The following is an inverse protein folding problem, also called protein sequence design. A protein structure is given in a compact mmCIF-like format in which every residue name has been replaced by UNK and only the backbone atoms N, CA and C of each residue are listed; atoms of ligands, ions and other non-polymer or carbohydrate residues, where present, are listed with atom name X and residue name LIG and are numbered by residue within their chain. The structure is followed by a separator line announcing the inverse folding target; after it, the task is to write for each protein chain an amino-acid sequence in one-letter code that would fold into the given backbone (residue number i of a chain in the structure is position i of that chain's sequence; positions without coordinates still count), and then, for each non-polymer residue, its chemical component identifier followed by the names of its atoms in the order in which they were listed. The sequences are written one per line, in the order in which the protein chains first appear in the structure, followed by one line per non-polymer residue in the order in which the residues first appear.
data_IF_616595933814
#
_entry.id   IF_616595933814
#
_cell.length_a   1.000
_cell.length_b   1.000
_cell.length_c   1.000
_cell.angle_alpha   90.00
_cell.angle_beta   90.00
_cell.angle_gamma   90.00
#
_symmetry.space_group_name_H-M   'P 1'
#
loop_
_entity.id
_entity.type
_entity.pdbx_description
1 polymer ?
#
# COMPACT_ATOMS: atom_id res chain seq x y z
N UNK A 1 -0.45 -23.26 6.25
CA UNK A 1 -0.17 -22.13 7.31
C UNK A 1 0.41 -21.00 6.62
N UNK A 2 -0.80 -19.84 6.94
CA UNK A 2 -0.54 -18.92 5.59
C UNK A 2 0.22 -17.52 6.89
N UNK A 3 0.57 -16.80 6.12
CA UNK A 3 0.97 -16.00 7.13
C UNK A 3 0.04 -14.62 7.19
N UNK A 4 -0.67 -14.27 8.36
CA UNK A 4 -1.48 -13.45 8.49
C UNK A 4 -0.70 -12.19 8.32
N UNK A 5 -1.36 -10.97 7.90
CA UNK A 5 -0.78 -9.28 7.48
C UNK A 5 -1.86 -8.56 8.03
N UNK A 6 -2.04 -8.27 9.61
CA UNK A 6 -2.74 -7.60 10.22
C UNK A 6 -2.40 -5.73 9.95
N UNK A 7 -2.93 -5.23 9.02
CA UNK A 7 -2.66 -4.15 8.95
C UNK A 7 -3.02 -2.77 10.00
N UNK A 8 -2.38 -2.67 11.03
CA UNK A 8 -2.80 -1.73 11.73
C UNK A 8 -1.68 -0.50 11.98
N UNK A 9 -2.06 0.39 11.23
CA UNK A 9 -1.38 1.54 10.76
C UNK A 9 0.16 1.49 11.12
N UNK A 10 1.22 1.16 9.60
CA UNK A 10 2.44 1.94 9.52
C UNK A 10 2.74 2.40 7.96
N UNK A 11 2.59 3.13 7.10
CA UNK A 11 3.00 3.74 6.10
C UNK A 11 4.44 3.37 5.28
N UNK A 12 4.90 1.64 6.02
CA UNK A 12 5.79 0.76 5.35
C UNK A 12 5.90 -0.29 5.13
N UNK A 13 4.76 -1.04 5.18
CA UNK A 13 5.39 -2.28 5.11
C UNK A 13 5.39 -2.41 3.44
N UNK A 14 7.02 -3.06 3.12
CA UNK A 14 7.40 -3.48 1.72
C UNK A 14 6.46 -3.90 0.91
N UNK A 15 6.06 -3.72 -0.08
CA UNK A 15 4.87 -4.26 -1.21
C UNK A 15 5.50 -6.14 -1.52
N UNK A 16 6.84 -6.51 -1.45
CA UNK A 16 7.32 -7.39 -1.42
C UNK A 16 6.88 -8.20 0.29
N UNK A 17 6.92 -7.89 1.11
CA UNK A 17 6.60 -8.65 2.79
C UNK A 17 4.68 -8.71 1.75
N UNK A 18 4.15 -7.92 1.24
CA UNK A 18 2.51 -7.74 1.33
C UNK A 18 2.08 -8.71 0.08
N UNK A 19 3.17 -9.12 -0.86
CA UNK A 19 3.09 -9.70 -2.23
C UNK A 19 3.39 -11.63 -1.56
N UNK A 20 3.33 -11.94 -0.49
CA UNK A 20 3.99 -13.53 -0.58
C UNK A 20 2.58 -14.02 -0.90
N UNK A 21 3.27 -15.06 -1.05
CA UNK A 21 2.20 -16.07 -1.89
C UNK A 21 1.00 -16.62 -0.76
N UNK A 22 -0.03 -16.99 -1.31
CA UNK A 22 -1.15 -17.76 -0.32
C UNK A 22 -1.54 -16.68 1.10
N UNK A 23 -1.01 -14.85 1.15
CA UNK A 23 -0.63 -14.12 2.21
C UNK A 23 -3.03 -14.09 2.62
N UNK A 24 -2.70 -13.98 3.82
CA UNK A 24 -4.12 -13.37 4.32
C UNK A 24 -4.03 -11.37 4.70
N UNK A 25 -4.82 -10.98 3.87
CA UNK A 25 -4.65 -9.38 4.50
C UNK A 25 -5.86 -8.68 4.76
N UNK A 26 -5.79 -8.36 6.15
CA UNK A 26 -6.97 -8.02 7.18
C UNK A 26 -6.72 -6.53 7.05
N UNK A 27 -7.74 -5.94 6.59
CA UNK A 27 -7.70 -4.13 6.81
C UNK A 27 -8.68 -4.10 7.99
N UNK A 28 -7.87 -3.58 9.07
CA UNK A 28 -8.97 -3.06 10.20
C UNK A 28 -9.50 -1.70 9.96
N UNK A 29 -10.45 -1.60 10.11
CA UNK A 29 -11.25 -0.21 10.30
C UNK A 29 -12.43 0.11 11.19
N UNK A 30 -13.05 1.16 11.46
CA UNK A 30 -14.12 1.46 13.00
C UNK A 30 -15.15 0.73 12.44
N UNK A 31 -15.23 0.22 11.13
CA UNK A 31 -16.70 -0.69 11.03
C UNK A 31 -16.14 -2.41 11.31
N UNK A 32 -14.74 -2.36 11.94
CA UNK A 32 -14.65 -3.67 12.16
C UNK A 32 -13.33 -4.38 11.42
N UNK A 33 -13.06 -5.80 11.10
CA UNK A 33 -11.90 -6.37 10.57
C UNK A 33 -12.25 -7.16 9.40
N UNK A 34 -11.82 -6.58 8.15
CA UNK A 34 -12.27 -7.48 6.53
C UNK A 34 -11.04 -8.22 5.89
N UNK A 35 -11.33 -9.17 5.47
CA UNK A 35 -10.04 -10.11 4.54
C UNK A 35 -10.34 -9.16 3.49
N UNK A 36 -9.18 -8.59 2.61
CA UNK A 36 -9.58 -7.75 1.18
C UNK A 36 -8.07 -8.50 0.80
N UNK A 37 -8.03 -8.39 -0.95
CA UNK A 37 -6.77 -8.95 -1.35
C UNK A 37 -5.97 -8.03 -1.93
N UNK A 38 -4.95 -7.91 -2.03
CA UNK A 38 -3.61 -7.11 -2.11
C UNK A 38 -3.93 -5.94 -2.82
N UNK A 39 -4.05 -6.49 -3.80
CA UNK A 39 -4.46 -4.69 -4.82
C UNK A 39 -5.38 -4.15 -4.07
N UNK A 40 -6.09 -3.92 -3.71
CA UNK A 40 -7.46 -3.47 -2.76
C UNK A 40 -6.69 -2.88 -1.37
N UNK A 41 -5.58 -3.08 -1.12
CA UNK A 41 -4.92 -2.20 0.29
C UNK A 41 -4.87 -1.01 -0.57
N UNK A 42 -4.84 0.41 0.15
CA UNK A 42 -4.63 1.47 -0.12
C UNK A 42 -2.63 1.68 -0.27
N UNK A 43 -2.08 1.03 0.56
CA UNK A 43 -0.56 0.87 -0.34
C UNK A 43 -0.44 0.29 -1.55
N UNK A 44 -1.02 -0.53 -1.86
CA UNK A 44 -0.84 -1.06 -3.59
C UNK A 44 -1.31 -0.08 -4.48
N UNK A 45 -2.45 0.77 -3.89
CA UNK A 45 -3.33 1.84 -4.90
C UNK A 45 -2.16 3.12 -5.01
N UNK A 46 -1.91 2.98 -3.77
CA UNK A 46 -0.93 4.75 -3.81
C UNK A 46 0.36 4.37 -4.72
N UNK A 47 1.19 3.34 -4.48
CA UNK A 47 1.75 2.83 -4.53
C UNK A 47 2.06 2.78 -6.44
N UNK A 48 0.95 2.23 -6.94
CA UNK A 48 0.44 1.80 -8.39
C UNK A 48 0.28 3.46 -8.98
N UNK A 49 -0.53 4.53 -8.42
CA UNK A 49 -0.80 5.60 -8.50
C UNK A 49 0.42 6.12 -8.67
N UNK A 50 1.10 6.55 -7.35
CA UNK A 50 2.77 6.81 -7.63
C UNK A 50 3.72 6.37 -9.06
N UNK A 51 3.49 5.09 -9.31
CA UNK A 51 4.78 4.87 -10.32
C UNK A 51 4.19 5.25 -11.81
N UNK A 52 2.44 5.46 -11.54
CA UNK A 52 1.97 6.11 -13.05
C UNK A 52 2.31 7.52 -12.90
N UNK A 53 2.20 8.10 -11.69
CA UNK A 53 2.37 9.62 -11.95
C UNK A 53 3.59 10.50 -11.16
N UNK A 54 4.71 9.50 -11.40
CA UNK A 54 5.71 9.92 -10.36
C UNK A 54 6.02 11.40 -10.58
N UNK A 55 6.22 11.89 -11.49
CA UNK A 55 6.41 13.18 -12.20
C UNK A 55 5.42 14.15 -11.20
N UNK A 56 4.29 14.32 -11.37
CA UNK A 56 3.35 14.95 -11.38
C UNK A 56 3.58 15.13 -9.97
N UNK A 57 3.43 14.16 -9.34
CA UNK A 57 3.47 14.18 -7.92
C UNK A 57 4.07 14.78 -7.09
N UNK A 58 5.59 14.68 -7.64
CA UNK A 58 6.62 15.15 -7.04
C UNK A 58 6.80 16.53 -7.17
N UNK A 59 6.30 17.01 -8.70
CA UNK A 59 6.04 18.65 -8.39
C UNK A 59 5.24 19.18 -7.98
N UNK A 60 3.93 18.74 -7.86
CA UNK A 60 2.58 18.50 -6.43
C UNK A 60 3.46 18.59 -5.13
N UNK A 61 4.66 18.42 -4.34
CA UNK A 61 4.77 18.25 -3.39
C UNK A 61 6.49 18.89 -3.55
N UNK A 62 6.41 20.11 -4.31
CA UNK A 62 7.80 21.04 -4.65
C UNK A 62 8.51 20.50 -4.91
N UNK A 63 8.45 18.84 -5.22
CA UNK A 63 9.69 18.74 -5.80
C UNK A 63 10.58 19.14 -7.07
N UNK A 64 10.37 20.00 -7.83
CA UNK A 64 10.14 20.29 -9.13
C UNK A 64 12.12 19.99 -9.10
N UNK A 65 12.39 19.33 -10.10
CA UNK A 65 13.84 19.08 -10.28
C UNK A 65 14.37 20.13 -10.81
N UNK A 66 15.13 20.97 -9.80
CA UNK A 66 16.22 22.13 -10.22
C UNK A 66 17.28 21.23 -10.67
N UNK A 67 17.37 20.61 -11.64
CA UNK A 67 18.47 20.29 -12.75
C UNK A 67 19.29 21.79 -13.12
#
# INVERSE_FOLDING_TARGET
MGAVIASHISTLISPILMAYPEADIYQVSENGIKLIAYQDTEQYKLMKYFMNNHERMLSELGFDLIL
#
